data_IF_889746282587
#
_entry.id   IF_889746282587
#
_cell.length_a   1.000
_cell.length_b   1.000
_cell.length_c   1.000
_cell.angle_alpha   90.00
_cell.angle_beta   90.00
_cell.angle_gamma   90.00
#
_symmetry.space_group_name_H-M   'P 1'
#
loop_
_entity.id
_entity.type
_entity.pdbx_description
1 polymer ?
#
# COMPACT_ATOMS: atom_id res chain seq x y z
N UNK A 1 -13.85 7.60 -7.93
CA UNK A 1 -12.83 6.65 -7.51
C UNK A 1 -12.47 6.92 -6.38
N UNK A 2 -11.51 6.04 -5.45
CA UNK A 2 -11.56 5.76 -4.40
C UNK A 2 -9.96 5.59 -4.16
N UNK A 3 -9.42 6.41 -3.20
CA UNK A 3 -7.97 6.60 -2.77
C UNK A 3 -8.14 5.79 -1.66
N UNK A 4 -6.79 5.10 -1.16
CA UNK A 4 -6.24 4.71 -0.19
C UNK A 4 -4.96 4.92 0.34
N UNK A 5 -4.71 5.76 1.82
CA UNK A 5 -4.05 6.45 2.38
C UNK A 5 -3.61 4.91 3.28
N UNK A 6 -2.23 4.41 3.06
CA UNK A 6 -1.71 3.06 4.33
C UNK A 6 -0.38 3.72 4.81
N UNK A 7 -0.34 4.08 6.20
CA UNK A 7 0.79 4.16 6.90
C UNK A 7 1.34 3.00 7.47
N UNK A 8 2.72 2.64 7.48
CA UNK A 8 3.14 1.33 8.43
C UNK A 8 4.72 1.48 8.52
N UNK A 9 4.84 1.19 9.59
CA UNK A 9 6.77 1.59 10.31
C UNK A 9 6.97 0.17 10.70
N UNK A 10 8.35 -0.49 9.98
CA UNK A 10 8.96 -1.08 10.01
C UNK A 10 9.57 -1.10 11.52
N UNK A 11 9.50 -2.27 12.53
CA UNK A 11 10.41 -2.40 13.72
C UNK A 11 12.10 -1.95 13.49
N UNK A 12 12.13 -1.12 14.31
CA UNK A 12 14.28 -1.36 14.53
C UNK A 12 14.88 -2.16 13.83
N UNK A 13 15.23 -2.68 13.13
CA UNK A 13 16.28 -3.68 12.50
C UNK A 13 15.62 -4.57 11.38
N UNK A 14 14.19 -4.01 11.17
CA UNK A 14 13.01 -4.64 10.28
C UNK A 14 12.93 -3.97 8.95
N UNK A 15 13.86 -2.84 8.54
CA UNK A 15 13.07 -2.11 7.82
C UNK A 15 13.76 -2.80 6.36
N UNK A 16 14.59 -3.78 5.96
CA UNK A 16 14.88 -4.32 4.74
C UNK A 16 13.81 -5.47 4.26
N UNK A 17 13.34 -6.14 5.19
CA UNK A 17 12.54 -7.39 5.27
C UNK A 17 11.58 -6.60 4.55
N UNK A 18 10.84 -5.11 5.39
CA UNK A 18 9.30 -5.02 4.87
C UNK A 18 9.92 -4.71 3.65
N UNK A 19 10.81 -3.76 3.07
CA UNK A 19 11.17 -3.32 1.79
C UNK A 19 10.79 -4.61 0.95
N UNK A 20 11.76 -5.71 1.00
CA UNK A 20 11.48 -6.67 0.34
C UNK A 20 10.12 -7.31 0.23
N UNK A 21 9.55 -7.49 0.97
CA UNK A 21 8.38 -7.49 1.14
C UNK A 21 6.77 -6.78 -0.08
N UNK A 22 7.09 -5.51 0.36
CA UNK A 22 6.51 -4.71 -0.35
C UNK A 22 7.09 -4.93 -2.16
N UNK A 23 8.46 -5.18 -2.34
CA UNK A 23 9.16 -5.12 -3.92
C UNK A 23 7.89 -6.83 -4.58
N UNK A 24 7.81 -7.46 -3.39
CA UNK A 24 7.34 -8.53 -3.74
C UNK A 24 6.03 -8.65 -4.28
N UNK A 25 4.92 -7.75 -3.33
CA UNK A 25 3.58 -7.57 -3.51
C UNK A 25 3.65 -6.53 -5.16
N UNK A 26 4.37 -5.64 -5.28
CA UNK A 26 4.03 -4.48 -5.89
C UNK A 26 3.48 -5.19 -7.70
N UNK A 27 4.57 -6.37 -7.91
CA UNK A 27 4.28 -6.99 -9.57
C UNK A 27 3.26 -7.76 -9.22
N UNK A 28 2.60 -8.28 -8.41
CA UNK A 28 1.29 -8.69 -8.34
C UNK A 28 0.17 -7.72 -8.47
N UNK A 29 0.10 -6.64 -7.84
CA UNK A 29 -0.77 -5.65 -8.00
C UNK A 29 -1.32 -5.39 -9.17
N UNK A 30 -0.15 -5.14 -9.73
CA UNK A 30 0.28 -4.53 -11.11
C UNK A 30 -0.74 -5.09 -12.34
N UNK A 31 -0.73 -6.71 -11.81
CA UNK A 31 -1.88 -7.42 -12.95
C UNK A 31 -3.55 -7.31 -12.53
N UNK A 32 -3.58 -6.74 -11.52
CA UNK A 32 -5.37 -6.03 -10.97
C UNK A 32 -5.54 -5.09 -11.68
N UNK A 33 -6.65 -5.53 -12.54
CA UNK A 33 -7.30 -4.61 -12.89
C UNK A 33 -7.99 -3.12 -13.03
N UNK A 34 -8.44 -3.90 -11.90
CA UNK A 34 -9.20 -1.89 -10.86
C UNK A 34 -7.65 -1.49 -10.36
N UNK A 35 -6.84 -1.90 -9.77
CA UNK A 35 -5.97 -0.78 -9.57
C UNK A 35 -5.48 0.00 -9.69
N UNK A 36 -5.76 1.58 -10.76
CA UNK A 36 -5.29 2.52 -10.83
C UNK A 36 -3.99 2.90 -10.68
N UNK A 37 -3.29 2.57 -9.62
CA UNK A 37 -2.62 3.65 -8.67
C UNK A 37 -1.96 2.76 -7.87
N UNK A 38 -0.86 2.58 -7.51
CA UNK A 38 -0.51 1.96 -6.14
C UNK A 38 1.40 2.28 -6.35
N UNK A 39 1.11 3.41 -5.30
CA UNK A 39 3.17 3.96 -5.19
C UNK A 39 2.91 3.32 -3.86
N UNK A 40 4.35 2.95 -3.56
CA UNK A 40 4.67 3.02 -2.25
C UNK A 40 6.16 4.11 -1.98
N UNK A 41 6.43 5.10 -0.68
CA UNK A 41 6.83 5.94 -0.45
C UNK A 41 7.99 5.19 0.67
N UNK A 42 9.21 6.20 0.61
CA UNK A 42 9.68 5.72 2.35
C UNK A 42 9.81 7.45 2.91
N UNK A 43 9.39 7.12 4.33
CA UNK A 43 9.59 8.72 4.90
C UNK A 43 11.37 9.15 4.89
N UNK A 44 11.05 10.39 4.80
CA UNK A 44 12.34 10.93 4.71
C UNK A 44 13.44 11.02 5.63
N UNK A 45 12.79 11.25 6.50
CA UNK A 45 13.75 11.58 8.12
C UNK A 45 13.30 10.10 8.81
N UNK A 46 12.07 9.30 8.65
CA UNK A 46 11.74 8.37 9.85
C UNK A 46 12.27 7.21 8.92
N UNK A 47 13.15 6.49 9.09
CA UNK A 47 13.45 5.03 8.77
C UNK A 47 12.48 4.08 9.07
N UNK A 48 12.17 3.36 7.90
CA UNK A 48 11.11 2.35 8.32
C UNK A 48 9.82 2.39 8.05
N UNK A 49 9.73 3.68 8.07
CA UNK A 49 8.37 4.63 7.52
C UNK A 49 7.81 4.44 6.37
N UNK A 50 6.55 3.84 5.93
CA UNK A 50 6.54 3.79 4.51
C UNK A 50 5.17 4.37 4.05
N UNK A 51 4.48 4.55 3.63
CA UNK A 51 3.33 5.81 3.40
C UNK A 51 3.10 4.90 1.67
N UNK A 52 1.55 4.21 1.73
CA UNK A 52 0.76 3.49 0.40
C UNK A 52 0.25 4.79 -0.15
N UNK A 53 -0.05 5.08 -1.39
CA UNK A 53 -1.09 5.69 -2.09
C UNK A 53 -1.48 5.01 -2.95
N UNK A 54 -2.63 4.38 -2.85
CA UNK A 54 -3.87 4.18 -3.92
C UNK A 54 -4.99 4.50 -4.48
N UNK A 55 -5.11 4.09 -5.80
CA UNK A 55 -6.38 4.71 -5.93
C UNK A 55 -7.04 3.71 -7.00
N UNK A 56 -8.23 3.17 -6.62
CA UNK A 56 -9.02 2.03 -7.10
C UNK A 56 -10.43 2.53 -7.74
N UNK A 57 -10.48 2.05 -9.01
CA UNK A 57 -11.78 2.43 -9.78
C UNK A 57 -12.88 2.48 -9.38
N UNK A 58 -12.88 1.66 -7.86
CA UNK A 58 -14.69 1.57 -7.18
C UNK A 58 -14.20 1.00 -6.36
N UNK A 59 -15.72 0.76 -5.60
CA UNK A 59 -15.68 -0.25 -4.53
C UNK A 59 -15.38 -1.15 -4.51
N UNK A 60 -15.64 -2.04 -5.80
CA UNK A 60 -15.25 -3.50 -6.15
C UNK A 60 -14.00 -3.68 -6.45
N UNK A 61 -13.56 -2.72 -6.98
CA UNK A 61 -12.22 -3.21 -7.13
C UNK A 61 -11.06 -2.94 -6.06
N UNK A 62 -11.69 -2.26 -4.96
CA UNK A 62 -10.68 -1.89 -3.55
C UNK A 62 -11.32 -3.19 -2.79
N UNK A 63 -12.68 -4.10 -3.34
CA UNK A 63 -12.37 -5.25 -2.58
C UNK A 63 -11.80 -6.33 -3.39
N UNK A 64 -11.72 -6.61 -4.23
CA UNK A 64 -11.01 -7.25 -4.91
C UNK A 64 -9.33 -7.00 -4.87
N UNK A 65 -9.22 -6.07 -4.88
CA UNK A 65 -7.40 -6.35 -4.19
C UNK A 65 -7.44 -6.47 -3.03
N UNK A 66 -8.23 -6.33 -1.95
CA UNK A 66 -8.19 -6.82 -0.40
C UNK A 66 -8.59 -8.45 -0.13
N UNK A 67 -9.35 -9.33 -1.59
CA UNK A 67 -9.47 -10.74 -1.34
C UNK A 67 -8.46 -11.15 -2.41
N UNK A 68 -7.01 -10.59 -2.68
CA UNK A 68 -6.33 -11.66 -3.17
C UNK A 68 -5.03 -12.45 -2.31
N UNK A 69 -4.92 -13.67 -2.99
CA UNK A 69 -3.73 -14.19 -2.52
C UNK A 69 -2.77 -13.92 -1.88
N UNK A 70 -1.97 -12.45 -3.01
CA UNK A 70 -1.19 -11.75 -2.34
C UNK A 70 -1.07 -11.14 -1.32
N UNK A 71 -2.16 -10.26 -1.49
CA UNK A 71 -2.60 -9.37 -0.08
C UNK A 71 -2.74 -10.06 0.83
N UNK A 72 -3.29 -11.00 1.42
CA UNK A 72 -2.97 -12.39 2.47
C UNK A 72 -1.94 -12.54 2.51
N UNK A 73 -0.85 -12.89 1.43
CA UNK A 73 0.59 -13.27 2.04
C UNK A 73 0.92 -12.03 2.73
N UNK A 74 1.46 -11.11 1.82
CA UNK A 74 1.79 -9.89 2.03
C UNK A 74 1.65 -9.68 3.49
N UNK A 75 0.19 -9.75 3.96
CA UNK A 75 0.21 -9.09 5.55
C UNK A 75 0.39 -10.22 6.38
N UNK A 76 0.22 -11.18 6.17
CA UNK A 76 0.69 -12.30 7.07
C UNK A 76 2.40 -12.18 7.10
N UNK A 77 3.09 -12.06 6.54
CA UNK A 77 4.70 -11.56 6.37
C UNK A 77 4.98 -10.62 7.36
N UNK A 78 4.37 -9.67 6.98
CA UNK A 78 4.83 -8.02 7.47
C UNK A 78 4.31 -7.68 8.73
N UNK A 79 3.36 -8.40 9.69
CA UNK A 79 2.45 -8.37 10.31
C UNK A 79 3.63 -8.45 11.76
N UNK A 80 4.44 -9.32 11.68
CA UNK A 80 5.27 -9.48 12.74
C UNK A 80 6.55 -8.62 12.93
N UNK A 81 6.71 -7.79 11.38
CA UNK A 81 7.91 -7.19 11.05
C UNK A 81 7.65 -5.46 11.25
N UNK A 82 6.24 -5.19 11.97
CA UNK A 82 5.51 -3.74 11.98
C UNK A 82 5.57 -3.77 13.38
N UNK A 83 6.15 -2.25 14.32
CA UNK A 83 5.47 -1.62 15.43
C UNK A 83 4.57 -1.73 15.96
N UNK A 84 3.38 -1.70 15.25
CA UNK A 84 2.13 -1.37 15.35
C UNK A 84 1.30 -1.99 13.84
N UNK A 85 -0.09 -1.98 14.42
CA UNK A 85 -1.02 -2.40 12.65
C UNK A 85 -0.93 -1.04 12.12
N UNK A 86 -0.85 -1.07 10.70
CA UNK A 86 -1.30 -0.13 9.60
C UNK A 86 -2.22 0.61 10.25
N UNK A 87 -1.76 1.87 9.98
CA UNK A 87 -3.21 2.91 9.99
C UNK A 87 -3.74 3.04 8.29
N UNK A 88 -4.88 2.74 8.05
CA UNK A 88 -5.51 2.69 6.64
C UNK A 88 -6.46 3.53 6.40
N UNK A 89 -6.79 4.37 5.87
CA UNK A 89 -7.71 5.02 5.79
C UNK A 89 -8.69 5.08 4.14
N UNK A 90 -9.37 5.12 3.85
CA UNK A 90 -10.24 5.38 2.22
C UNK A 90 -10.93 6.47 2.50
N UNK A 91 -10.44 7.35 1.26
CA UNK A 91 -11.02 8.70 0.62
C UNK A 91 -11.93 8.43 -0.63
N UNK A 92 -12.92 9.38 -0.93
CA UNK A 92 -13.44 9.43 -2.10
C UNK A 92 -12.61 10.45 -2.68
N UNK A 93 -12.17 10.36 -4.09
CA UNK A 93 -11.55 11.33 -4.60
C UNK A 93 -12.66 13.00 -5.11
N UNK A 94 -12.41 13.95 -4.78
CA UNK A 94 -12.68 15.02 -4.57
C UNK A 94 -12.42 15.71 -5.82
N UNK A 95 -11.18 16.31 -6.24
CA UNK A 95 -10.91 17.76 -6.47
C UNK A 95 -8.96 17.78 -6.75
N UNK A 96 -8.74 17.80 -8.11
CA UNK A 96 -7.51 17.55 -8.48
C UNK A 96 -6.88 18.47 -9.86
N UNK A 97 -5.74 18.75 -10.00
CA UNK A 97 -5.34 19.41 -11.07
C UNK A 97 -5.20 18.29 -12.23
N UNK A 98 -5.09 18.02 -13.24
CA UNK A 98 -3.82 17.28 -14.11
C UNK A 98 -2.83 16.84 -13.80
N UNK A 99 -2.76 15.51 -13.88
CA UNK A 99 -1.43 15.40 -13.65
C UNK A 99 0.01 16.18 -14.57
N UNK A 100 1.27 16.59 -13.96
CA UNK A 100 2.15 17.18 -14.96
C UNK A 100 3.24 15.79 -14.86
N UNK A 101 4.17 16.13 -16.23
CA UNK A 101 4.73 15.02 -16.52
C UNK A 101 6.14 15.18 -15.78
#
# INVERSE_FOLDING_TARGET
>A
MLTVVAVMKAKEGKEKEVEEAVRSLVPNVQKEEGTLVYAVHKGRKTPGKFLFYEKYRDKDALNAHGSTPHFAEFFGKIAALLESDPSIEVYEDFVSINPKA
#
